data_IF_837045530231
#
_entry.id   IF_837045530231
#
_cell.length_a   1.000
_cell.length_b   1.000
_cell.length_c   1.000
_cell.angle_alpha   90.00
_cell.angle_beta   90.00
_cell.angle_gamma   90.00
#
_symmetry.space_group_name_H-M   'P 1'
#
loop_
_entity.id
_entity.type
_entity.pdbx_description
1 polymer ?
#
# COMPACT_ATOMS: atom_id res chain seq x y z
N UNK A 1 20.59 7.59 -16.84
CA UNK A 1 19.30 7.65 -15.87
C UNK A 1 19.00 6.44 -16.09
N UNK A 2 18.64 5.84 -14.73
CA UNK A 2 17.63 4.61 -14.78
C UNK A 2 16.28 4.25 -15.13
N UNK A 3 16.18 3.43 -16.21
CA UNK A 3 14.89 4.16 -16.34
C UNK A 3 14.00 3.10 -15.57
N UNK A 4 12.64 3.89 -15.02
CA UNK A 4 11.55 3.58 -13.74
C UNK A 4 11.64 2.15 -14.01
N UNK A 5 11.12 1.32 -14.97
CA UNK A 5 11.33 0.03 -14.69
C UNK A 5 12.23 -0.91 -14.42
N UNK A 6 13.53 -0.28 -15.01
CA UNK A 6 14.47 -0.68 -14.65
C UNK A 6 14.64 -0.56 -12.80
N UNK A 7 14.45 0.52 -12.25
CA UNK A 7 14.49 0.60 -10.54
C UNK A 7 13.01 -0.41 -9.80
N UNK A 8 12.03 -0.73 -10.45
CA UNK A 8 11.32 -1.62 -10.20
C UNK A 8 11.32 -2.70 -10.28
N UNK A 9 11.99 -2.96 -10.93
CA UNK A 9 12.65 -5.07 -11.13
C UNK A 9 13.93 -5.17 -10.61
N UNK A 10 14.72 -4.05 -10.37
CA UNK A 10 16.02 -4.22 -9.51
C UNK A 10 15.40 -4.32 -7.92
N UNK A 11 14.43 -3.45 -7.42
CA UNK A 11 13.75 -3.39 -6.25
C UNK A 11 13.46 -4.84 -5.98
N UNK A 12 12.40 -5.18 -7.02
CA UNK A 12 11.56 -6.62 -6.99
C UNK A 12 12.40 -8.20 -7.02
N UNK A 13 13.79 -7.81 -8.12
CA UNK A 13 14.92 -8.91 -7.54
C UNK A 13 15.42 -8.80 -6.38
N UNK A 14 15.69 -7.79 -5.92
CA UNK A 14 17.15 -7.28 -4.56
C UNK A 14 16.11 -8.19 -3.58
N UNK A 15 14.87 -8.14 -3.46
CA UNK A 15 14.44 -8.33 -1.92
C UNK A 15 13.75 -9.53 -2.51
N UNK A 16 13.51 -9.69 -3.61
CA UNK A 16 13.04 -11.45 -3.50
C UNK A 16 11.67 -11.59 -3.58
N UNK A 17 10.70 -10.90 -3.85
CA UNK A 17 9.18 -10.04 -3.39
C UNK A 17 8.40 -11.28 -3.95
N UNK A 18 9.34 -12.09 -4.86
CA UNK A 18 8.28 -13.25 -5.76
C UNK A 18 7.69 -14.63 -4.58
N UNK A 19 8.54 -14.38 -3.60
CA UNK A 19 8.61 -15.19 -2.39
C UNK A 19 7.98 -14.51 -1.14
N UNK A 20 8.70 -13.12 -0.82
CA UNK A 20 8.69 -12.59 0.38
C UNK A 20 7.73 -11.52 0.59
N UNK A 21 6.98 -11.38 -0.28
CA UNK A 21 5.98 -10.30 -0.33
C UNK A 21 4.94 -11.25 0.10
N UNK A 22 3.71 -10.31 0.70
CA UNK A 22 2.62 -10.97 1.21
C UNK A 22 1.26 -11.17 -0.08
N UNK A 23 1.93 -10.62 -1.14
CA UNK A 23 1.20 -10.22 -2.33
C UNK A 23 1.77 -11.26 -3.37
N UNK A 24 2.39 -12.21 -3.18
CA UNK A 24 3.57 -12.67 -4.36
C UNK A 24 2.06 -13.55 -4.99
N UNK A 25 1.21 -13.96 -4.31
CA UNK A 25 0.18 -15.30 -5.39
C UNK A 25 -0.65 -14.71 -5.28
N UNK A 26 -1.27 -13.21 -5.48
CA UNK A 26 -2.01 -12.67 -5.68
C UNK A 26 -2.04 -12.36 -6.81
N UNK A 27 -3.79 -12.46 -7.81
CA UNK A 27 -3.52 -12.26 -9.16
C UNK A 27 -3.63 -10.96 -9.61
N UNK A 28 -3.30 -10.40 -10.42
CA UNK A 28 -3.50 -8.72 -10.98
C UNK A 28 -4.85 -8.33 -10.70
N UNK A 29 -5.89 -8.85 -10.89
CA UNK A 29 -7.06 -7.84 -10.24
C UNK A 29 -7.33 -8.18 -8.43
N UNK A 30 -6.81 -8.78 -7.79
CA UNK A 30 -6.41 -8.55 -6.55
C UNK A 30 -5.37 -7.54 -5.97
N UNK A 31 -4.33 -7.54 -6.83
CA UNK A 31 -2.92 -6.32 -6.90
C UNK A 31 -3.31 -5.09 -7.29
N UNK A 32 -4.53 -4.85 -7.81
CA UNK A 32 -5.41 -3.71 -8.58
C UNK A 32 -6.11 -3.05 -6.76
N UNK A 33 -7.17 -3.83 -6.72
CA UNK A 33 -7.67 -3.95 -5.50
C UNK A 33 -7.58 -3.62 -4.37
N UNK A 34 -6.10 -4.40 -4.01
CA UNK A 34 -5.19 -3.74 -2.96
C UNK A 34 -4.44 -2.48 -3.04
N UNK A 35 -4.19 -2.58 -4.27
CA UNK A 35 -3.72 -1.12 -4.42
C UNK A 35 -5.04 0.64 -4.32
N UNK A 36 -6.01 0.41 -4.61
CA UNK A 36 -7.24 1.22 -4.47
C UNK A 36 -7.24 1.19 -3.15
N UNK A 37 -7.42 0.43 -2.42
CA UNK A 37 -7.50 -0.08 -1.09
C UNK A 37 -6.67 1.04 0.14
N UNK A 38 -5.55 0.67 -0.67
CA UNK A 38 -3.89 0.92 0.18
C UNK A 38 -4.39 2.66 -0.42
N UNK A 39 -4.41 3.22 -1.53
CA UNK A 39 -4.62 5.10 -1.96
C UNK A 39 -6.01 5.20 -1.47
N UNK A 40 -7.08 4.63 -1.05
CA UNK A 40 -8.10 5.36 -0.44
C UNK A 40 -7.80 5.57 0.91
N UNK A 41 -7.03 4.35 1.72
CA UNK A 41 -7.04 4.95 3.18
C UNK A 41 -6.12 5.67 3.21
N UNK A 42 -4.69 5.91 2.50
CA UNK A 42 -3.77 7.22 2.85
C UNK A 42 -4.47 8.40 2.33
N UNK A 43 -5.48 8.44 1.51
CA UNK A 43 -6.36 9.48 1.19
C UNK A 43 -7.12 10.18 1.96
N UNK A 44 -7.54 9.38 3.07
CA UNK A 44 -8.50 9.81 4.38
C UNK A 44 -7.57 10.29 5.26
N UNK A 45 -6.39 9.44 5.54
CA UNK A 45 -5.42 9.94 6.56
C UNK A 45 -4.68 11.92 6.57
N UNK A 46 -4.66 11.83 4.94
CA UNK A 46 -4.37 13.04 4.42
C UNK A 46 -5.13 14.26 4.56
N UNK A 47 -6.81 13.76 4.16
CA UNK A 47 -7.53 14.13 3.98
C UNK A 47 -7.69 14.66 5.89
N UNK A 48 -7.40 13.86 6.98
CA UNK A 48 -7.93 14.24 8.11
C UNK A 48 -6.73 15.15 9.31
N UNK A 49 -5.63 14.68 8.65
CA UNK A 49 -4.51 15.51 8.98
C UNK A 49 -4.99 16.83 8.37
N UNK A 50 -5.07 17.31 6.98
CA UNK A 50 -5.25 18.50 6.97
C UNK A 50 -6.41 18.76 7.37
N UNK A 51 -6.93 18.45 7.47
CA UNK A 51 -8.31 19.35 8.04
C UNK A 51 -8.20 19.50 9.91
N UNK A 52 -7.19 19.70 10.33
CA UNK A 52 -6.45 19.98 11.36
C UNK A 52 -6.43 18.29 12.91
N UNK A 53 -6.82 17.14 12.24
CA UNK A 53 -6.93 16.00 12.51
C UNK A 53 -5.39 15.95 13.39
N UNK A 54 -5.61 15.48 14.94
CA UNK A 54 -4.32 15.14 15.98
C UNK A 54 -4.49 14.22 16.71
N UNK A 55 -5.34 13.10 16.41
CA UNK A 55 -5.66 11.97 17.33
C UNK A 55 -4.89 11.13 16.07
N UNK A 56 -3.71 10.62 16.74
CA UNK A 56 -2.74 9.17 16.70
C UNK A 56 -3.95 8.09 15.98
N UNK A 57 -4.52 7.65 17.13
CA UNK A 57 -5.40 6.41 17.27
C UNK A 57 -6.26 6.61 15.79
N UNK A 58 -6.88 7.49 15.13
CA UNK A 58 -7.67 7.67 14.36
C UNK A 58 -7.05 7.18 12.92
N UNK A 59 -5.83 7.88 13.09
CA UNK A 59 -4.88 7.79 12.07
C UNK A 59 -4.20 6.33 11.80
N UNK A 60 -3.97 5.29 13.23
CA UNK A 60 -3.56 4.21 13.48
C UNK A 60 -4.35 3.13 12.61
N UNK A 61 -6.40 2.89 13.02
CA UNK A 61 -7.13 2.68 12.52
C UNK A 61 -7.30 2.62 11.05
N UNK A 62 -7.33 3.88 10.45
CA UNK A 62 -7.35 3.81 9.37
C UNK A 62 -6.23 3.76 8.28
N UNK A 63 -5.03 3.29 8.80
CA UNK A 63 -3.78 2.77 8.46
C UNK A 63 -4.07 0.85 8.36
N UNK A 64 -4.23 0.75 9.49
CA UNK A 64 -4.55 -1.07 10.03
C UNK A 64 -5.87 -0.99 8.75
N UNK A 65 -6.44 -0.28 8.52
CA UNK A 65 -7.76 -1.18 7.61
C UNK A 65 -7.18 -0.66 5.64
N UNK A 66 -6.69 0.34 5.76
CA UNK A 66 -5.65 0.02 4.60
C UNK A 66 -4.73 -1.35 4.33
N UNK A 67 -3.93 -1.87 5.32
CA UNK A 67 -3.00 -3.18 5.27
C UNK A 67 -3.58 -4.34 5.64
N UNK A 68 -4.83 -4.59 6.26
CA UNK A 68 -5.45 -5.29 6.44
C UNK A 68 -7.00 -6.03 6.03
N UNK A 69 -7.27 -4.81 6.07
CA UNK A 69 -9.00 -4.73 5.44
C UNK A 69 -8.82 -5.05 3.85
N UNK A 70 -7.58 -4.70 3.39
CA UNK A 70 -7.53 -5.53 1.87
C UNK A 70 -7.63 -6.91 1.61
N UNK A 71 -7.42 -7.19 2.80
CA UNK A 71 -7.50 -9.45 3.10
C UNK A 71 -9.03 -9.41 2.49
N UNK A 72 -10.19 -8.87 2.21
CA UNK A 72 -11.22 -9.36 1.82
C UNK A 72 -11.58 -10.36 0.92
#
# INVERSE_FOLDING_TARGET
MKDVQDLFKEYYDSHNLEKNSQYADFSKEQLVIEAEYLHDSLTRILKYINDGGTDINKIYAEVMDGIYESRI
#
